data_IF_239552226549
#
_entry.id   IF_239552226549
#
_cell.length_a   1.000
_cell.length_b   1.000
_cell.length_c   1.000
_cell.angle_alpha   90.00
_cell.angle_beta   90.00
_cell.angle_gamma   90.00
#
_symmetry.space_group_name_H-M   'P 1'
#
loop_
_entity.id
_entity.type
_entity.pdbx_description
1 polymer ?
#
# COMPACT_ATOMS: atom_id res chain seq x y z
N UNK A 1 -0.37 26.68 11.98
CA UNK A 1 1.20 26.06 12.49
C UNK A 1 1.25 25.94 14.11
N UNK A 2 1.01 24.45 14.72
CA UNK A 2 0.85 23.88 16.04
C UNK A 2 1.84 22.82 16.14
N UNK A 3 2.68 22.95 16.88
CA UNK A 3 3.42 22.15 17.64
C UNK A 3 3.38 21.39 18.69
N UNK A 4 3.72 20.19 18.43
CA UNK A 4 3.48 19.24 19.88
C UNK A 4 4.09 17.84 19.88
N UNK A 5 5.22 17.78 21.03
CA UNK A 5 6.04 17.04 20.88
C UNK A 5 5.94 16.24 22.33
N UNK A 6 6.26 14.70 22.00
CA UNK A 6 6.46 13.75 23.32
C UNK A 6 4.84 13.82 23.87
N UNK A 7 3.97 13.47 22.47
CA UNK A 7 2.23 13.54 23.28
C UNK A 7 1.93 11.86 23.28
N UNK A 8 1.18 11.53 24.99
CA UNK A 8 1.02 10.54 24.92
C UNK A 8 -0.46 10.51 25.30
N UNK A 9 -1.55 10.15 24.08
CA UNK A 9 -3.13 10.15 24.34
C UNK A 9 -3.36 8.27 24.69
N UNK A 10 -4.53 8.38 25.16
CA UNK A 10 -5.07 6.82 25.43
C UNK A 10 -6.61 7.03 26.05
N UNK A 11 -7.20 6.18 25.04
CA UNK A 11 -8.92 6.32 25.22
C UNK A 11 -9.63 7.57 24.35
N UNK A 12 -8.85 7.72 23.17
CA UNK A 12 -9.40 9.18 22.56
C UNK A 12 -10.66 8.93 21.61
N UNK A 13 -11.94 9.45 22.10
CA UNK A 13 -12.98 9.14 21.43
C UNK A 13 -13.48 10.88 20.86
N UNK A 14 -13.48 11.36 19.81
CA UNK A 14 -14.06 12.38 19.42
C UNK A 14 -14.93 12.14 18.11
N UNK A 15 -15.98 12.87 18.00
CA UNK A 15 -17.01 12.64 16.55
C UNK A 15 -15.93 12.69 15.44
N UNK A 16 -15.48 14.05 14.96
CA UNK A 16 -14.74 14.62 14.26
C UNK A 16 -13.13 15.03 14.93
N UNK A 17 -12.40 15.01 14.23
CA UNK A 17 -11.05 15.82 14.22
C UNK A 17 -10.27 16.23 13.29
N UNK A 18 -10.34 17.70 12.67
CA UNK A 18 -9.73 18.08 12.03
C UNK A 18 -8.79 19.39 12.63
N UNK A 19 -7.19 18.85 12.27
CA UNK A 19 -6.07 19.44 12.31
C UNK A 19 -5.51 20.14 10.89
N UNK A 20 -4.95 21.70 10.74
CA UNK A 20 -4.18 21.58 9.81
C UNK A 20 -2.91 22.84 10.01
N UNK A 21 -1.99 22.21 9.88
CA UNK A 21 -0.50 22.87 9.45
C UNK A 21 -0.22 22.39 11.33
N UNK A 22 -0.02 21.24 11.22
CA UNK A 22 0.87 20.66 12.63
C UNK A 22 1.66 20.11 12.24
N UNK A 23 2.41 20.07 13.22
CA UNK A 23 3.81 19.15 13.90
C UNK A 23 3.41 18.49 15.15
N UNK A 24 3.93 17.01 14.96
CA UNK A 24 3.83 16.22 15.87
C UNK A 24 4.69 15.26 16.26
N UNK A 25 5.62 15.08 16.73
CA UNK A 25 6.56 14.42 17.30
C UNK A 25 6.68 13.70 17.91
N UNK A 26 7.07 12.60 18.26
CA UNK A 26 6.99 11.37 19.18
C UNK A 26 5.60 11.38 19.84
N UNK A 27 4.47 10.88 18.91
CA UNK A 27 3.22 10.92 19.47
C UNK A 27 3.13 9.42 19.92
N UNK A 28 2.56 8.96 20.94
CA UNK A 28 1.77 7.53 20.53
C UNK A 28 0.62 8.25 21.56
N UNK A 29 -0.50 7.37 20.23
CA UNK A 29 -2.04 7.40 20.48
C UNK A 29 -2.39 5.54 20.58
N UNK A 30 -2.95 5.30 21.68
CA UNK A 30 -3.47 4.37 22.27
C UNK A 30 -5.01 4.41 22.05
N UNK A 31 -5.74 3.35 21.69
CA UNK A 31 -7.23 3.04 22.04
C UNK A 31 -8.01 4.03 21.01
N UNK A 32 -7.64 4.35 20.18
CA UNK A 32 -8.29 6.23 19.13
C UNK A 32 -9.43 5.46 18.60
N UNK A 33 -10.80 5.85 18.83
CA UNK A 33 -11.78 5.99 17.46
C UNK A 33 -12.41 6.85 17.48
N UNK A 34 -12.46 7.39 16.12
CA UNK A 34 -12.31 8.70 15.74
C UNK A 34 -13.40 8.29 13.99
N UNK A 35 -14.67 8.65 13.94
CA UNK A 35 -15.68 8.49 13.04
C UNK A 35 -14.98 9.22 11.58
N UNK A 36 -14.72 10.95 11.71
CA UNK A 36 -13.81 11.17 11.16
C UNK A 36 -12.68 11.78 11.13
N UNK A 37 -11.90 12.05 10.22
CA UNK A 37 -10.45 13.18 10.30
C UNK A 37 -9.98 13.52 9.19
N UNK A 38 -9.79 14.76 9.50
CA UNK A 38 -9.45 15.30 8.24
C UNK A 38 -8.16 16.63 8.65
N UNK A 39 -6.79 15.74 7.88
CA UNK A 39 -5.95 16.35 7.99
C UNK A 39 -4.95 17.14 6.88
N UNK A 40 -4.10 18.13 7.16
CA UNK A 40 -4.02 19.29 6.22
C UNK A 40 -2.72 19.65 6.68
N UNK A 41 -1.68 19.42 5.59
CA UNK A 41 -0.47 19.74 6.04
C UNK A 41 0.30 19.62 7.11
N UNK A 42 0.62 18.45 8.06
CA UNK A 42 0.39 17.38 9.35
C UNK A 42 2.06 17.12 8.76
N UNK A 43 2.78 17.53 9.51
CA UNK A 43 3.98 16.79 9.71
C UNK A 43 3.94 16.19 10.74
N UNK A 44 4.45 14.72 10.80
CA UNK A 44 4.19 13.57 11.69
C UNK A 44 5.47 12.89 11.87
N UNK A 45 6.31 12.92 12.97
CA UNK A 45 7.67 12.35 12.92
C UNK A 45 7.73 11.23 14.47
N UNK A 46 7.85 9.77 13.81
CA UNK A 46 7.81 9.25 14.72
C UNK A 46 6.32 8.85 15.44
N UNK A 47 5.20 8.39 14.75
CA UNK A 47 4.22 8.32 14.92
C UNK A 47 3.66 6.95 15.61
N UNK A 48 3.14 6.54 16.70
CA UNK A 48 3.13 4.93 16.71
C UNK A 48 1.58 5.05 17.36
N UNK A 49 0.33 4.26 16.65
CA UNK A 49 -0.12 3.52 16.60
C UNK A 49 -0.78 2.26 16.89
N UNK A 50 -0.98 2.19 18.33
CA UNK A 50 -1.37 0.74 18.40
C UNK A 50 -2.21 0.00 17.93
N UNK A 51 -3.56 0.89 18.15
CA UNK A 51 -4.79 0.77 18.38
C UNK A 51 -5.70 1.85 17.46
N UNK A 52 -6.14 1.69 16.78
CA UNK A 52 -7.21 2.68 15.95
C UNK A 52 -8.32 2.09 14.72
N UNK A 53 -9.42 2.87 15.49
CA UNK A 53 -10.64 2.64 14.51
C UNK A 53 -10.77 3.75 13.88
N UNK A 54 -11.11 4.19 13.13
CA UNK A 54 -11.43 5.12 11.76
C UNK A 54 -12.55 4.83 11.08
N UNK A 55 -13.50 5.99 10.80
CA UNK A 55 -14.55 5.74 9.78
C UNK A 55 -14.20 6.41 8.47
N UNK A 56 -14.11 7.62 8.86
CA UNK A 56 -13.24 7.93 6.95
C UNK A 56 -11.92 8.88 7.53
N UNK A 57 -11.07 8.80 6.87
CA UNK A 57 -10.21 10.12 6.57
C UNK A 57 -9.51 10.49 5.76
N UNK A 58 -9.61 11.36 5.82
CA UNK A 58 -9.25 12.27 4.56
C UNK A 58 -7.67 13.08 4.43
N UNK A 59 -6.18 12.94 4.39
CA UNK A 59 -5.42 13.80 4.07
C UNK A 59 -3.98 13.87 2.87
N UNK A 60 -4.22 15.33 3.32
CA UNK A 60 -3.05 15.93 2.31
C UNK A 60 -2.24 16.88 2.81
N UNK A 61 -1.20 16.74 2.02
CA UNK A 61 0.24 17.26 2.25
C UNK A 61 0.84 16.49 3.56
N UNK A 62 0.67 15.61 3.31
CA UNK A 62 1.78 14.56 5.03
C UNK A 62 2.74 13.98 4.31
N UNK A 63 3.39 14.28 5.83
CA UNK A 63 4.57 14.22 6.00
C UNK A 63 5.00 13.28 7.02
N UNK A 64 5.45 11.79 7.12
CA UNK A 64 5.82 11.07 7.93
C UNK A 64 7.22 10.42 7.80
N UNK A 65 8.31 10.82 8.39
CA UNK A 65 9.69 9.82 8.13
C UNK A 65 9.34 8.47 8.89
N UNK A 66 8.47 8.68 9.64
CA UNK A 66 8.36 7.27 10.82
C UNK A 66 7.08 6.72 11.34
N UNK A 67 6.54 6.04 10.40
CA UNK A 67 5.02 5.81 10.89
C UNK A 67 5.19 4.01 11.37
N UNK A 68 4.57 3.75 12.40
CA UNK A 68 4.34 2.71 13.03
C UNK A 68 2.40 2.51 12.98
N UNK A 69 2.13 1.82 12.87
CA UNK A 69 0.41 0.88 12.91
C UNK A 69 0.45 -0.35 13.35
N UNK A 70 0.02 -0.58 14.35
CA UNK A 70 -0.22 -2.33 14.86
C UNK A 70 -1.35 -2.84 14.04
N UNK A 71 -2.36 -2.24 15.18
CA UNK A 71 -4.26 -2.72 14.26
C UNK A 71 -4.76 -1.52 14.01
N UNK A 72 -5.21 -1.71 12.57
CA UNK A 72 -5.74 -0.13 12.02
C UNK A 72 -7.16 -1.11 11.45
N UNK A 73 -8.39 -0.63 11.73
CA UNK A 73 -9.41 -0.17 10.66
C UNK A 73 -9.97 0.58 10.14
N UNK A 74 -10.21 0.86 9.04
CA UNK A 74 -11.12 2.05 8.79
C UNK A 74 -11.83 2.02 7.55
N UNK A 75 -12.71 2.14 7.37
CA UNK A 75 -13.74 2.11 5.95
C UNK A 75 -13.60 2.64 4.97
N UNK A 76 -12.80 4.19 5.04
CA UNK A 76 -12.68 4.61 3.55
C UNK A 76 -11.22 5.86 3.65
N UNK A 77 -10.24 5.16 3.57
CA UNK A 77 -8.86 5.88 3.50
C UNK A 77 -8.76 7.02 2.51
N UNK A 78 -8.75 8.37 2.48
CA UNK A 78 -8.16 9.34 1.35
C UNK A 78 -6.64 9.81 1.55
N UNK A 79 -6.27 9.84 0.64
CA UNK A 79 -4.81 10.88 0.87
C UNK A 79 -4.37 11.39 -0.96
N UNK A 80 -4.05 12.29 -0.25
CA UNK A 80 -3.34 13.22 -1.45
C UNK A 80 -1.92 13.81 -1.08
N UNK A 81 -0.87 13.81 -2.00
CA UNK A 81 0.42 14.23 -1.75
C UNK A 81 0.93 13.97 -0.49
N UNK A 82 1.27 12.42 -0.20
CA UNK A 82 2.16 11.88 0.95
C UNK A 82 3.35 11.23 0.78
N UNK A 83 3.97 12.59 1.42
CA UNK A 83 5.56 11.76 1.50
C UNK A 83 5.57 10.61 2.68
N UNK A 84 6.26 9.37 2.89
CA UNK A 84 7.03 8.80 3.93
C UNK A 84 8.25 8.34 3.52
N UNK A 85 9.15 8.21 4.95
CA UNK A 85 10.08 7.61 4.85
C UNK A 85 9.67 5.79 5.22
N UNK A 86 9.84 5.41 6.07
CA UNK A 86 10.07 4.59 6.79
C UNK A 86 8.80 4.29 7.54
N UNK A 87 7.63 3.34 6.70
CA UNK A 87 6.49 2.65 7.35
C UNK A 87 6.42 1.34 7.66
N UNK A 88 5.65 1.20 9.05
CA UNK A 88 5.50 -0.16 9.08
C UNK A 88 4.09 -0.30 9.63
N UNK A 89 3.01 -1.34 9.14
CA UNK A 89 2.05 -1.43 8.86
C UNK A 89 1.41 -2.89 9.61
N UNK A 90 0.81 -3.10 10.51
CA UNK A 90 0.65 -4.87 10.77
C UNK A 90 -1.21 -4.49 11.29
N UNK A 91 -1.63 -5.76 10.71
CA UNK A 91 -3.17 -6.23 10.49
C UNK A 91 -3.88 -4.78 10.45
N UNK A 92 -3.96 -4.73 9.28
CA UNK A 92 -4.41 -3.58 8.92
C UNK A 92 -6.07 -3.97 7.82
N UNK A 93 -6.82 -3.54 8.30
CA UNK A 93 -8.46 -3.93 7.64
C UNK A 93 -8.92 -2.82 7.45
N UNK A 94 -8.84 -2.20 6.01
CA UNK A 94 -9.15 -1.26 5.35
C UNK A 94 -10.71 -1.64 3.77
N UNK A 95 -11.73 -1.47 3.83
CA UNK A 95 -12.21 -1.32 2.38
C UNK A 95 -12.03 -0.18 1.37
N UNK A 96 -12.05 0.71 1.66
CA UNK A 96 -11.72 1.59 0.40
C UNK A 96 -10.38 2.11 0.96
N UNK A 97 -9.49 2.39 0.17
CA UNK A 97 -8.43 3.42 -0.43
C UNK A 97 -8.34 4.20 -1.64
N UNK A 98 -7.97 5.56 -1.14
CA UNK A 98 -7.98 6.40 -2.76
C UNK A 98 -6.81 7.20 -1.95
N UNK A 99 -5.58 6.99 -3.60
CA UNK A 99 -4.71 7.51 -2.92
C UNK A 99 -4.21 8.51 -4.00
N UNK A 100 -3.79 9.52 -4.11
CA UNK A 100 -3.64 10.33 -5.65
C UNK A 100 -2.20 10.39 -5.84
N UNK A 101 -1.41 10.73 -4.71
CA UNK A 101 0.11 10.69 -4.77
C UNK A 101 1.08 10.27 -3.99
N UNK A 102 1.61 9.09 -3.68
CA UNK A 102 2.32 9.12 -2.73
C UNK A 102 3.80 8.09 -3.33
N UNK A 103 4.62 9.08 -2.23
CA UNK A 103 6.20 8.75 -2.31
C UNK A 103 6.75 7.60 -0.89
N UNK A 104 7.02 6.50 -1.30
CA UNK A 104 7.38 6.06 0.07
C UNK A 104 9.15 5.27 -0.36
N UNK A 105 10.11 5.38 0.72
CA UNK A 105 11.26 4.82 0.72
C UNK A 105 11.15 3.68 1.28
N UNK A 106 10.67 3.07 2.21
CA UNK A 106 10.27 1.70 2.59
C UNK A 106 8.86 1.89 3.32
N UNK A 107 8.35 0.52 2.78
CA UNK A 107 7.04 -0.11 3.28
C UNK A 107 6.71 -1.23 3.30
N UNK A 108 7.09 -1.56 4.94
CA UNK A 108 6.67 -3.27 5.48
C UNK A 108 5.21 -3.18 5.58
N UNK A 109 4.13 -4.43 5.40
CA UNK A 109 3.19 -4.75 5.48
C UNK A 109 2.68 -5.90 5.72
N UNK A 110 2.17 -6.29 7.22
CA UNK A 110 1.42 -7.79 7.10
C UNK A 110 0.38 -8.01 7.88
N UNK A 111 0.08 -8.98 7.40
CA UNK A 111 -1.57 -9.44 7.79
C UNK A 111 -2.80 -7.82 7.11
N UNK A 112 -2.38 -7.25 5.70
CA UNK A 112 -3.25 -6.56 5.61
C UNK A 112 -4.37 -6.96 4.45
N UNK A 113 -5.23 -6.61 4.84
CA UNK A 113 -6.51 -6.61 4.15
C UNK A 113 -7.17 -5.34 3.80
N UNK A 114 -7.43 -5.60 2.28
CA UNK A 114 -7.96 -4.19 1.92
C UNK A 114 -9.20 -4.77 0.74
N UNK A 115 -10.24 -4.31 0.62
CA UNK A 115 -11.05 -4.31 -0.55
C UNK A 115 -11.09 -4.10 -1.77
N UNK A 116 -10.87 -2.58 -1.85
CA UNK A 116 -10.73 -1.49 -2.69
C UNK A 116 -9.76 -0.44 -2.36
N UNK A 117 -8.59 -0.78 -3.36
CA UNK A 117 -7.51 0.30 -3.13
C UNK A 117 -7.25 0.55 -4.39
N UNK A 118 -7.28 1.95 -5.14
CA UNK A 118 -7.03 2.55 -5.96
C UNK A 118 -5.74 3.86 -5.66
N UNK A 119 -4.76 3.89 -6.54
CA UNK A 119 -3.75 4.70 -6.18
C UNK A 119 -3.17 5.57 -7.63
N UNK A 120 -3.67 6.94 -8.20
CA UNK A 120 -3.09 7.33 -9.30
C UNK A 120 -1.70 7.16 -9.96
N UNK A 121 -0.25 7.48 -8.75
CA UNK A 121 0.34 7.65 -8.50
C UNK A 121 1.20 6.61 -7.50
N UNK A 122 1.94 5.72 -7.26
CA UNK A 122 2.72 5.14 -6.41
C UNK A 122 3.89 4.85 -6.67
N UNK A 123 4.79 5.44 -5.80
CA UNK A 123 6.36 5.01 -5.86
C UNK A 123 6.74 4.60 -4.39
N UNK A 124 7.54 3.51 -4.81
CA UNK A 124 8.11 2.80 -3.61
C UNK A 124 9.29 2.14 -3.83
N UNK A 125 10.57 2.62 -2.99
CA UNK A 125 11.77 2.06 -3.60
C UNK A 125 12.07 0.73 -2.93
N UNK A 126 11.18 -0.03 -1.65
CA UNK A 126 11.16 -0.94 -0.92
C UNK A 126 9.98 -1.47 -0.52
N UNK A 127 9.23 -2.50 -0.93
CA UNK A 127 7.69 -2.72 -0.70
C UNK A 127 7.89 -4.18 -0.37
N UNK A 128 7.46 -4.55 0.83
CA UNK A 128 7.57 -6.04 1.48
C UNK A 128 5.92 -5.69 2.02
N UNK A 129 5.01 -7.07 1.50
CA UNK A 129 4.03 -7.59 1.75
C UNK A 129 4.12 -9.00 2.41
N UNK A 130 3.42 -9.34 3.53
CA UNK A 130 3.22 -10.84 3.90
C UNK A 130 2.16 -11.09 4.50
N UNK A 131 1.49 -11.94 3.87
CA UNK A 131 0.19 -13.20 4.70
C UNK A 131 -0.80 -11.81 4.64
N UNK A 132 -1.02 -10.75 3.35
CA UNK A 132 -1.83 -10.10 2.55
C UNK A 132 -3.04 -10.70 2.03
N UNK A 133 -4.38 -10.06 2.16
CA UNK A 133 -5.65 -10.39 1.35
C UNK A 133 -5.96 -8.78 -0.03
N UNK A 134 -5.74 -9.09 -1.07
CA UNK A 134 -6.29 -7.27 -1.52
C UNK A 134 -6.80 -8.34 -2.66
N UNK A 135 -8.30 -7.54 -2.90
CA UNK A 135 -9.36 -8.03 -3.85
C UNK A 135 -9.58 -6.94 -5.08
N UNK A 136 -9.41 -5.87 -5.10
CA UNK A 136 -9.39 -4.98 -5.73
C UNK A 136 -8.00 -3.58 -5.90
N UNK A 137 -7.75 -3.92 -6.64
CA UNK A 137 -6.36 -3.07 -6.86
C UNK A 137 -6.19 -2.39 -8.27
N UNK A 138 -6.25 -1.17 -8.27
CA UNK A 138 -6.06 -0.21 -9.66
C UNK A 138 -4.70 0.40 -9.13
N UNK A 139 -3.99 0.32 -10.32
CA UNK A 139 -2.79 1.59 -9.72
C UNK A 139 -1.99 1.83 -11.51
N UNK A 140 -2.51 3.06 -12.22
CA UNK A 140 -2.36 3.38 -13.17
C UNK A 140 -0.55 3.93 -13.77
N UNK A 141 -0.45 4.18 -12.32
CA UNK A 141 0.70 4.74 -12.78
C UNK A 141 1.87 3.98 -11.63
N UNK A 142 3.11 2.85 -11.40
CA UNK A 142 3.33 2.45 -10.78
C UNK A 142 5.13 2.51 -10.79
N UNK A 143 5.99 3.02 -10.11
CA UNK A 143 7.41 2.96 -10.20
C UNK A 143 7.96 2.43 -9.00
N UNK A 144 8.16 0.91 -8.68
CA UNK A 144 8.60 0.06 -7.37
C UNK A 144 10.03 -0.35 -7.86
N UNK A 145 10.48 -0.54 -6.89
CA UNK A 145 11.68 -1.37 -6.55
C UNK A 145 12.03 -1.84 -5.72
N UNK A 146 12.70 -3.59 -5.32
CA UNK A 146 13.02 -4.39 -4.44
C UNK A 146 11.80 -5.35 -3.41
N UNK A 147 10.57 -5.11 -4.85
CA UNK A 147 9.01 -5.61 -4.05
C UNK A 147 9.38 -7.16 -3.75
N UNK A 148 8.47 -7.53 -2.56
CA UNK A 148 9.00 -8.55 -1.75
C UNK A 148 7.12 -8.55 -1.51
N UNK A 149 6.39 -10.02 -2.16
CA UNK A 149 5.23 -10.49 -1.66
C UNK A 149 5.00 -11.68 -1.30
N UNK A 150 5.01 -12.09 0.15
CA UNK A 150 4.87 -13.88 0.47
C UNK A 150 3.44 -14.05 1.04
N UNK A 151 3.11 -15.06 0.67
CA UNK A 151 1.89 -15.53 0.80
C UNK A 151 0.63 -14.65 0.88
N UNK A 152 0.84 -14.14 -0.13
CA UNK A 152 -0.51 -12.93 -0.70
C UNK A 152 -1.47 -13.38 -1.60
N UNK A 153 -2.31 -12.97 -1.01
CA UNK A 153 -3.96 -13.23 -2.45
C UNK A 153 -4.12 -11.91 -2.50
N UNK A 154 -3.91 -11.56 -4.24
CA UNK A 154 -4.18 -11.06 -5.14
C UNK A 154 -5.48 -11.17 -5.86
N UNK A 155 -6.78 -10.46 -5.97
CA UNK A 155 -7.74 -10.71 -6.91
C UNK A 155 -7.92 -9.16 -7.30
N UNK A 156 -8.58 -9.10 -8.74
CA UNK A 156 -8.95 -8.40 -9.73
C UNK A 156 -7.57 -7.63 -9.60
N UNK A 157 -6.51 -7.30 -10.65
CA UNK A 157 -5.49 -6.14 -10.44
C UNK A 157 -5.32 -5.29 -11.43
N UNK A 158 -5.44 -4.74 -11.63
CA UNK A 158 -4.82 -3.48 -13.10
C UNK A 158 -3.59 -2.80 -12.58
N UNK A 159 -3.38 -2.90 -13.11
CA UNK A 159 -1.56 -2.20 -12.94
C UNK A 159 -1.54 -2.15 -15.11
N UNK A 160 -1.60 -0.26 -14.82
CA UNK A 160 -1.45 -0.03 -16.31
C UNK A 160 0.33 0.24 -16.40
N UNK A 161 0.86 0.92 -17.33
CA UNK A 161 2.17 2.02 -17.29
C UNK A 161 3.11 2.13 -16.00
N UNK A 162 3.64 1.18 -15.98
CA UNK A 162 4.89 1.06 -15.09
C UNK A 162 5.92 0.15 -14.88
N UNK A 163 6.88 0.93 -13.92
CA UNK A 163 8.11 -0.18 -13.73
C UNK A 163 8.06 -0.63 -12.20
N UNK A 164 8.73 -2.42 -12.62
CA UNK A 164 8.72 -3.10 -11.10
C UNK A 164 9.93 -3.82 -11.64
N UNK A 165 10.82 -3.12 -10.73
CA UNK A 165 12.14 -3.90 -10.77
C UNK A 165 12.30 -4.48 -9.47
N UNK A 166 12.98 -5.96 -9.91
CA UNK A 166 13.71 -6.72 -8.26
C UNK A 166 12.35 -7.30 -8.12
N UNK A 167 11.42 -7.89 -8.72
CA UNK A 167 9.91 -8.35 -8.16
C UNK A 167 10.50 -10.18 -7.35
N UNK A 168 10.10 -10.15 -6.17
CA UNK A 168 9.98 -11.93 -5.65
C UNK A 168 8.78 -12.00 -4.97
N UNK A 169 8.26 -12.68 -5.51
CA UNK A 169 6.49 -13.80 -5.25
C UNK A 169 6.89 -15.02 -4.91
N UNK A 170 7.09 -15.60 -3.64
CA UNK A 170 6.80 -16.63 -2.99
C UNK A 170 5.50 -16.76 -2.66
N UNK A 171 4.55 -17.98 -2.71
CA UNK A 171 3.37 -18.56 -2.50
C UNK A 171 2.03 -17.58 -2.58
N UNK A 172 2.52 -16.88 -4.16
CA UNK A 172 1.47 -15.85 -4.33
C UNK A 172 0.25 -16.27 -4.78
N UNK A 173 -1.43 -16.07 -4.72
CA UNK A 173 -2.43 -16.17 -5.70
C UNK A 173 -2.53 -14.70 -6.29
N UNK A 174 -2.69 -14.82 -7.65
CA UNK A 174 -3.22 -14.18 -8.51
C UNK A 174 -4.44 -14.29 -9.50
N UNK A 175 -5.01 -13.67 -9.00
CA UNK A 175 -6.73 -13.76 -10.07
C UNK A 175 -6.91 -12.71 -10.88
N UNK A 176 -7.20 -12.73 -11.93
CA UNK A 176 -7.98 -11.55 -12.66
C UNK A 176 -6.78 -10.41 -12.67
N UNK A 177 -5.77 -10.40 -13.16
CA UNK A 177 -4.06 -9.46 -13.29
C UNK A 177 -4.00 -9.06 -14.69
N UNK A 178 -4.11 -7.62 -15.26
CA UNK A 178 -3.63 -6.94 -16.19
C UNK A 178 -2.45 -6.11 -15.91
N UNK A 179 -1.60 -6.32 -16.50
CA UNK A 179 -0.76 -5.39 -16.31
C UNK A 179 -0.46 -5.24 -17.94
N UNK A 180 -0.84 -4.03 -18.05
CA UNK A 180 -0.95 -3.83 -19.68
C UNK A 180 0.13 -2.41 -19.41
N UNK A 181 0.70 -2.77 -20.40
CA UNK A 181 2.43 -1.45 -20.38
C UNK A 181 3.02 -1.68 -19.37
N UNK A 182 3.39 -2.67 -18.49
CA UNK A 182 4.33 -2.70 -17.45
C UNK A 182 5.68 -3.21 -17.98
N UNK A 183 6.99 -2.97 -17.46
CA UNK A 183 8.00 -3.03 -17.58
C UNK A 183 8.50 -3.87 -15.98
N UNK A 184 8.98 -5.05 -16.24
CA UNK A 184 9.28 -6.16 -14.84
C UNK A 184 10.75 -6.77 -15.58
N UNK A 185 12.01 -5.58 -15.14
CA UNK A 185 13.26 -6.18 -15.47
C UNK A 185 13.72 -7.45 -14.67
N UNK A 186 13.67 -7.55 -13.69
CA UNK A 186 14.31 -8.70 -12.81
C UNK A 186 12.63 -9.46 -12.35
N UNK A 187 12.18 -10.61 -12.41
CA UNK A 187 11.11 -11.34 -11.58
C UNK A 187 11.68 -12.61 -11.46
N UNK A 188 11.40 -12.84 -10.13
CA UNK A 188 11.68 -14.54 -9.59
C UNK A 188 10.32 -14.86 -8.92
N UNK A 189 9.67 -15.75 -9.35
CA UNK A 189 8.32 -16.33 -9.01
C UNK A 189 8.82 -17.79 -8.33
N UNK A 190 8.17 -18.07 -7.13
CA UNK A 190 8.48 -19.37 -6.68
C UNK A 190 6.90 -19.41 -5.84
N UNK A 191 6.63 -20.85 -5.99
CA UNK A 191 5.14 -21.72 -5.86
C UNK A 191 3.74 -20.07 -5.85
N UNK A 192 3.71 -19.79 -7.29
CA UNK A 192 2.77 -18.71 -7.84
C UNK A 192 1.93 -19.48 -8.28
N UNK A 193 -0.07 -19.12 -8.09
CA UNK A 193 -0.63 -20.00 -8.86
C UNK A 193 -1.28 -18.31 -9.30
N UNK A 194 -1.62 -18.21 -11.02
CA UNK A 194 -2.32 -17.17 -11.88
C UNK A 194 -3.48 -17.82 -12.28
N UNK A 195 -4.63 -17.42 -12.40
CA UNK A 195 -5.76 -17.21 -13.19
C UNK A 195 -5.79 -16.16 -14.03
N UNK A 196 -6.52 -16.14 -15.57
CA UNK A 196 -7.56 -15.37 -15.84
C UNK A 196 -6.36 -13.56 -15.86
N UNK A 197 -5.34 -14.29 -16.20
CA UNK A 197 -3.51 -13.52 -16.61
C UNK A 197 -3.82 -12.68 -18.24
N UNK A 198 -4.20 -11.07 -18.24
CA UNK A 198 -3.93 -10.54 -19.27
C UNK A 198 -2.55 -9.32 -18.97
N UNK A 199 -1.93 -9.92 -20.01
CA UNK A 199 -0.83 -8.45 -20.79
C UNK A 199 -0.60 -8.38 -21.66
N UNK A 200 -1.27 -6.73 -22.41
CA UNK A 200 -1.00 -6.57 -23.68
C UNK A 200 0.76 -5.61 -23.25
N UNK A 201 1.52 -5.92 -24.13
CA UNK A 201 2.49 -4.93 -24.22
C UNK A 201 3.72 -4.68 -23.37
N UNK A 202 3.74 -6.08 -22.19
CA UNK A 202 4.17 -5.93 -20.90
C UNK A 202 5.73 -6.41 -21.57
N UNK A 203 6.81 -6.18 -20.98
CA UNK A 203 8.29 -6.45 -20.92
C UNK A 203 8.86 -6.93 -19.84
N UNK A 204 9.73 -8.06 -20.33
CA UNK A 204 10.68 -8.81 -19.12
C UNK A 204 11.46 -8.92 -19.87
N UNK A 205 12.66 -8.10 -18.83
CA UNK A 205 14.25 -8.60 -19.48
C UNK A 205 14.97 -9.84 -18.82
N UNK A 206 14.60 -10.49 -17.38
CA UNK A 206 15.24 -11.40 -17.07
C UNK A 206 13.68 -12.03 -16.05
N UNK A 207 14.05 -13.60 -16.22
CA UNK A 207 12.38 -14.35 -15.65
C UNK A 207 12.95 -15.60 -14.95
N UNK A 208 13.20 -15.59 -13.73
CA UNK A 208 13.29 -16.70 -12.95
C UNK A 208 11.86 -17.36 -12.28
N UNK A 209 11.74 -18.63 -12.66
CA UNK A 209 10.68 -19.23 -12.26
C UNK A 209 11.00 -20.76 -11.47
N UNK A 210 11.02 -21.01 -9.84
CA UNK A 210 10.81 -22.40 -9.25
C UNK A 210 10.07 -23.28 -9.83
N UNK A 211 8.55 -22.72 -9.53
CA UNK A 211 7.24 -23.73 -9.49
C UNK A 211 6.19 -22.43 -9.41
N UNK A 212 5.16 -22.81 -10.87
CA UNK A 212 3.93 -22.33 -10.87
C UNK A 212 2.56 -22.82 -11.57
N UNK A 213 1.91 -22.62 -11.72
CA UNK A 213 0.58 -23.18 -12.28
C UNK A 213 -0.28 -21.59 -13.01
N UNK A 214 -0.65 -22.11 -13.38
CA UNK A 214 -1.41 -21.09 -14.78
C UNK A 214 -2.77 -21.52 -15.39
N UNK A 215 -3.94 -20.68 -14.92
CA UNK A 215 -5.01 -21.16 -15.96
C UNK A 215 -5.45 -19.66 -16.50
N UNK A 216 -5.78 -20.40 -17.79
CA UNK A 216 -7.08 -18.58 -18.70
C UNK A 216 -5.55 -17.69 -18.82
N UNK A 217 -4.90 -17.84 -19.59
CA UNK A 217 -3.52 -16.57 -19.83
C UNK A 217 -3.90 -16.43 -21.48
N UNK A 218 -3.69 -14.98 -21.37
CA UNK A 218 -4.08 -13.89 -22.86
C UNK A 218 -2.73 -13.48 -22.87
N UNK A 219 -1.80 -13.51 -23.72
CA UNK A 219 -0.20 -12.91 -23.49
C UNK A 219 -0.97 -12.79 -25.20
N UNK A 220 -0.60 -10.91 -25.15
CA UNK A 220 -0.84 -10.35 -26.56
C UNK A 220 0.61 -9.20 -26.68
N UNK A 221 1.51 -9.92 -27.44
CA UNK A 221 2.72 -9.30 -27.85
C UNK A 221 3.43 -9.22 -26.48
N UNK A 222 4.39 -10.29 -26.31
CA UNK A 222 5.48 -10.00 -25.68
C UNK A 222 6.43 -9.50 -26.38
N UNK A 223 7.34 -8.30 -25.84
CA UNK A 223 8.63 -8.29 -26.73
C UNK A 223 9.59 -8.48 -25.50
N UNK A 224 10.12 -9.77 -25.65
CA UNK A 224 11.47 -10.56 -25.18
C UNK A 224 13.01 -9.55 -25.87
#
# INVERSE_FOLDING_TARGET
MVVLSEVVLSEVEHVEMVLSEVVLSEVVLSEVVLPEVVLAEVDMSGVVLPEVVLSEVAMSGWSCPRWTCLRWSCLSWSLSEVVLSEVVLSEVVLSEVVLCEVVLSELDMSRWSCLRWSCQRWSCLRWSLSGGVLSEVVLPEVDMSGVVMSEVVLSVVVLSEGVLSEVVLPEVVLAEVDMSGVVLPEVVLSEVAMSGWSCPRWTCLRWSCLSWSLSEVVLSEVVL
#
